data_IF_804400948535
#
_entry.id   IF_804400948535
#
_cell.length_a   1.000
_cell.length_b   1.000
_cell.length_c   1.000
_cell.angle_alpha   90.00
_cell.angle_beta   90.00
_cell.angle_gamma   90.00
#
_symmetry.space_group_name_H-M   'P 1'
#
loop_
_entity.id
_entity.type
_entity.pdbx_description
1 polymer ?
#
# COMPACT_ATOMS: atom_id res chain seq x y z
N UNK A 1 -18.15 9.70 48.89
CA UNK A 1 -16.97 10.85 48.57
C UNK A 1 -16.58 9.90 47.79
N UNK A 2 -16.79 10.15 46.18
CA UNK A 2 -16.39 9.27 45.44
C UNK A 2 -15.58 9.98 44.08
N UNK A 3 -14.34 8.99 44.15
CA UNK A 3 -13.12 9.39 43.63
C UNK A 3 -13.51 9.43 41.94
N UNK A 4 -13.68 9.91 40.95
CA UNK A 4 -13.62 9.77 39.43
C UNK A 4 -12.18 9.67 39.28
N UNK A 5 -11.57 8.47 38.95
CA UNK A 5 -10.73 8.52 38.24
C UNK A 5 -10.82 8.66 36.84
N UNK A 6 -10.21 10.10 36.39
CA UNK A 6 -10.26 10.25 34.61
C UNK A 6 -9.18 9.45 34.15
N UNK A 7 -9.57 8.49 33.15
CA UNK A 7 -8.59 7.27 32.37
C UNK A 7 -7.60 8.78 31.44
N UNK A 8 -6.62 8.42 32.56
CA UNK A 8 -5.38 8.68 31.80
C UNK A 8 -4.95 8.81 29.96
N UNK A 9 -5.30 9.77 28.98
CA UNK A 9 -5.27 8.91 27.75
C UNK A 9 -3.76 9.03 27.84
N UNK A 10 -2.77 8.61 27.16
CA UNK A 10 -1.42 8.79 26.87
C UNK A 10 -1.39 8.63 25.17
N UNK A 11 -2.12 10.17 25.11
CA UNK A 11 -1.59 10.93 23.87
C UNK A 11 -0.54 10.42 23.27
N UNK A 12 0.20 9.12 22.81
CA UNK A 12 2.10 9.47 21.61
C UNK A 12 2.05 10.60 21.48
N UNK A 13 2.42 11.71 21.55
CA UNK A 13 2.90 12.79 20.86
C UNK A 13 3.50 12.19 19.33
N UNK A 14 3.25 11.82 18.43
CA UNK A 14 3.90 11.87 17.40
C UNK A 14 4.58 13.10 16.96
N UNK A 15 6.07 13.10 16.58
CA UNK A 15 7.04 14.37 16.53
C UNK A 15 6.80 14.05 15.05
N UNK A 16 6.91 15.34 14.18
CA UNK A 16 7.16 15.18 12.89
C UNK A 16 8.34 14.91 12.46
N UNK A 17 8.60 14.21 11.67
CA UNK A 17 9.47 13.36 10.77
C UNK A 17 9.68 13.75 9.30
N UNK A 18 11.13 14.04 9.51
CA UNK A 18 11.75 14.16 7.66
C UNK A 18 12.73 13.55 7.57
N UNK A 19 12.51 12.72 6.25
CA UNK A 19 14.28 12.28 5.62
C UNK A 19 14.44 12.80 4.38
N UNK A 20 15.07 13.61 4.19
CA UNK A 20 15.71 13.92 2.70
C UNK A 20 16.96 13.20 1.82
N UNK A 21 17.58 12.05 2.59
CA UNK A 21 18.43 11.10 1.94
C UNK A 21 19.95 11.76 1.72
N UNK A 22 20.25 13.01 2.12
CA UNK A 22 21.23 13.55 2.04
C UNK A 22 21.92 13.30 3.27
N UNK A 23 22.18 12.45 4.30
CA UNK A 23 22.65 11.95 5.48
C UNK A 23 22.25 10.31 5.25
N UNK A 24 22.90 9.27 6.14
CA UNK A 24 22.48 8.17 6.59
C UNK A 24 21.13 8.17 6.81
N UNK A 25 20.10 7.07 6.66
CA UNK A 25 19.07 6.32 6.82
C UNK A 25 19.15 6.69 8.11
N UNK A 26 17.70 7.12 9.22
CA UNK A 26 17.31 7.54 10.46
C UNK A 26 17.44 6.11 10.81
N UNK A 27 18.18 5.90 12.21
CA UNK A 27 17.87 4.52 13.46
C UNK A 27 16.77 4.03 13.06
N UNK A 28 15.58 4.65 13.41
CA UNK A 28 14.46 3.91 12.81
C UNK A 28 13.69 3.20 12.23
N UNK A 29 14.61 3.26 10.77
CA UNK A 29 14.74 2.47 9.72
C UNK A 29 15.54 1.32 9.30
N UNK A 30 14.63 -0.35 9.19
CA UNK A 30 15.39 -0.89 8.76
C UNK A 30 15.09 -0.97 7.44
N UNK A 31 15.96 -1.44 7.13
CA UNK A 31 16.30 -2.08 5.71
C UNK A 31 16.07 -3.68 5.78
N UNK A 32 15.37 -3.94 4.62
CA UNK A 32 15.11 -5.00 4.03
C UNK A 32 15.46 -5.46 2.54
N UNK A 33 16.51 -6.03 2.08
CA UNK A 33 16.84 -6.04 1.02
C UNK A 33 17.09 -7.81 1.08
N UNK A 34 16.47 -8.05 0.26
CA UNK A 34 16.55 -9.80 -0.73
C UNK A 34 16.69 -10.01 -2.06
N UNK A 35 17.61 -10.66 -2.49
CA UNK A 35 18.04 -11.40 -3.53
C UNK A 35 18.92 -10.35 -4.38
N UNK A 36 18.54 -9.92 -5.44
CA UNK A 36 18.70 -8.64 -6.06
C UNK A 36 18.54 -7.20 -5.81
N UNK A 37 17.96 -7.24 -4.74
CA UNK A 37 17.24 -6.28 -4.19
C UNK A 37 18.59 -4.92 -3.71
N UNK A 38 18.49 -3.79 -4.33
CA UNK A 38 19.57 -2.86 -3.44
C UNK A 38 19.00 -1.42 -2.98
N UNK A 39 19.52 -0.89 -2.14
CA UNK A 39 18.98 0.07 -1.80
C UNK A 39 20.66 1.40 -1.64
N UNK A 40 20.53 1.83 -3.00
CA UNK A 40 21.75 2.74 -3.25
C UNK A 40 21.53 4.09 -3.04
N UNK A 41 21.76 5.05 -1.93
CA UNK A 41 22.38 6.38 -1.44
C UNK A 41 22.77 7.18 -3.35
N UNK A 42 22.47 8.30 -3.15
CA UNK A 42 22.67 9.23 -4.25
C UNK A 42 22.62 10.58 -4.10
N UNK A 43 23.34 11.24 -3.67
CA UNK A 43 23.28 12.83 -3.53
C UNK A 43 22.62 13.11 -2.07
N UNK A 44 21.76 13.54 -2.69
CA UNK A 44 20.40 13.93 -1.70
C UNK A 44 19.17 12.94 -2.19
N UNK A 45 19.13 11.31 -2.61
CA UNK A 45 17.88 10.45 -2.98
C UNK A 45 18.43 8.71 -2.42
N UNK A 46 17.24 8.54 -2.53
CA UNK A 46 17.70 7.40 -1.91
C UNK A 46 16.30 5.98 -3.07
N UNK A 47 16.97 5.59 -3.99
CA UNK A 47 17.20 4.38 -4.82
C UNK A 47 16.83 2.65 -4.69
N UNK A 48 15.55 2.93 -4.61
CA UNK A 48 14.80 1.44 -4.08
C UNK A 48 15.42 0.39 -5.42
N UNK A 49 16.65 -0.61 -6.02
CA UNK A 49 17.05 -0.97 -7.32
C UNK A 49 16.65 -2.54 -6.91
N UNK A 50 15.31 -2.93 -8.43
CA UNK A 50 16.06 -4.40 -8.42
C UNK A 50 16.82 -4.52 -9.78
N UNK A 51 18.07 -5.60 -9.45
CA UNK A 51 18.71 -6.01 -10.46
C UNK A 51 18.49 -7.04 -10.73
N UNK A 52 18.30 -7.63 -11.99
CA UNK A 52 18.21 -8.92 -12.88
C UNK A 52 17.42 -9.93 -12.12
N UNK A 53 15.84 -9.45 -11.70
CA UNK A 53 15.21 -10.12 -10.74
C UNK A 53 14.27 -11.12 -11.72
N UNK A 54 14.35 -12.36 -11.54
CA UNK A 54 13.82 -13.50 -11.98
C UNK A 54 12.71 -14.07 -11.06
N UNK A 55 11.80 -14.71 -11.54
CA UNK A 55 10.82 -15.64 -11.35
C UNK A 55 10.60 -16.87 -10.44
N UNK A 56 12.64 -17.34 -10.42
CA UNK A 56 12.91 -18.17 -9.22
C UNK A 56 13.28 -17.64 -7.79
N UNK A 57 13.62 -15.94 -7.80
CA UNK A 57 14.34 -15.53 -6.37
C UNK A 57 13.03 -14.65 -6.35
N UNK A 58 12.86 -14.36 -5.04
CA UNK A 58 12.21 -13.31 -4.48
C UNK A 58 13.48 -11.84 -4.21
N UNK A 59 13.00 -11.03 -4.93
CA UNK A 59 14.00 -9.69 -5.02
C UNK A 59 13.37 -8.79 -5.01
N UNK A 60 14.06 -8.08 -3.61
CA UNK A 60 13.34 -6.65 -2.92
C UNK A 60 14.39 -5.88 -2.10
N UNK A 61 13.83 -4.55 -2.42
CA UNK A 61 14.46 -3.24 -2.11
C UNK A 61 13.49 -2.84 -0.79
N UNK A 62 13.47 -2.56 0.43
CA UNK A 62 12.37 -2.13 1.41
C UNK A 62 13.59 -1.46 2.28
N UNK A 63 12.35 -0.03 3.02
CA UNK A 63 12.64 0.36 4.25
C UNK A 63 11.65 0.03 4.79
N UNK A 64 11.59 -0.30 6.59
CA UNK A 64 10.52 0.14 6.92
C UNK A 64 10.84 0.22 8.57
N UNK A 65 9.99 0.67 9.89
CA UNK A 65 9.99 1.10 10.85
C UNK A 65 9.44 0.34 11.92
N UNK A 66 9.22 -1.04 11.51
CA UNK A 66 8.31 -2.12 12.17
C UNK A 66 8.99 -3.47 12.17
N UNK A 67 10.46 -3.69 11.83
CA UNK A 67 10.73 -4.98 12.15
C UNK A 67 11.42 -5.14 13.73
N UNK A 68 11.17 -6.01 14.05
CA UNK A 68 11.34 -6.94 15.52
C UNK A 68 10.07 -5.92 16.56
N UNK A 69 9.04 -5.18 15.77
CA UNK A 69 8.28 -4.70 17.31
C UNK A 69 6.91 -6.05 16.79
N UNK A 70 6.10 -6.39 17.81
CA UNK A 70 4.82 -6.49 17.79
C UNK A 70 3.60 -5.86 16.92
N UNK A 71 2.75 -6.28 16.23
CA UNK A 71 1.72 -5.41 15.85
C UNK A 71 1.32 -4.00 16.32
N UNK A 72 1.29 -4.26 18.11
CA UNK A 72 0.29 -3.83 19.13
C UNK A 72 1.22 -2.48 19.21
N UNK A 73 2.41 -2.40 18.91
CA UNK A 73 3.65 -1.44 19.32
C UNK A 73 3.97 -1.02 17.84
N UNK A 74 3.10 -0.58 16.66
CA UNK A 74 3.50 -0.30 15.64
C UNK A 74 3.32 0.86 15.55
N UNK A 75 4.21 1.85 15.31
CA UNK A 75 4.03 3.47 15.53
C UNK A 75 2.96 4.28 14.83
N UNK A 76 2.24 4.56 13.55
CA UNK A 76 1.77 5.07 13.29
C UNK A 76 0.36 5.12 13.96
N UNK A 77 -0.28 5.84 14.30
CA UNK A 77 -2.23 5.72 13.78
C UNK A 77 -2.44 7.50 13.64
N UNK A 78 -3.91 7.37 13.10
CA UNK A 78 -4.43 9.03 12.82
C UNK A 78 -4.64 9.51 13.37
N UNK A 79 -4.76 11.29 13.83
CA UNK A 79 -4.47 12.00 12.63
C UNK A 79 -2.88 12.10 12.33
N UNK A 80 -2.70 11.66 11.12
CA UNK A 80 -1.22 12.04 10.65
C UNK A 80 -1.17 12.80 9.02
N UNK A 81 -0.24 13.03 8.29
CA UNK A 81 -0.20 13.45 7.31
C UNK A 81 1.61 12.70 6.74
N UNK A 82 1.10 12.20 5.67
CA UNK A 82 2.45 11.15 5.65
C UNK A 82 2.70 11.73 3.43
N UNK A 83 3.63 12.29 3.37
CA UNK A 83 3.77 13.10 2.12
C UNK A 83 5.25 12.38 1.47
N UNK A 84 5.35 11.93 0.13
CA UNK A 84 6.40 11.05 -0.57
C UNK A 84 6.85 11.72 -2.00
N UNK A 85 8.17 12.53 -2.02
CA UNK A 85 8.75 12.94 -3.52
C UNK A 85 9.09 11.56 -4.00
N UNK A 86 8.58 11.08 -4.96
CA UNK A 86 8.98 10.31 -5.73
C UNK A 86 8.76 10.00 -7.48
N UNK A 87 9.67 8.82 -7.96
CA UNK A 87 9.33 8.62 -9.16
C UNK A 87 10.27 7.56 -9.75
N UNK A 88 9.87 6.95 -11.01
CA UNK A 88 10.41 5.19 -10.93
C UNK A 88 10.86 5.21 -12.35
N UNK A 89 11.95 4.37 -12.60
CA UNK A 89 12.44 4.01 -13.86
C UNK A 89 11.46 4.01 -15.02
N UNK A 90 10.19 2.75 -14.89
CA UNK A 90 9.26 2.85 -15.89
C UNK A 90 8.08 3.27 -15.78
N UNK A 91 7.37 3.25 -16.94
CA UNK A 91 6.32 3.68 -17.25
C UNK A 91 5.12 2.58 -16.07
N UNK A 92 4.05 3.00 -15.60
CA UNK A 92 2.69 2.09 -15.43
C UNK A 92 2.43 0.86 -16.38
N UNK A 93 2.67 -0.15 -16.09
CA UNK A 93 2.61 -1.25 -17.28
C UNK A 93 3.69 -1.72 -18.05
N UNK A 94 4.84 -1.36 -17.81
CA UNK A 94 6.24 -1.29 -18.07
C UNK A 94 7.24 -2.10 -16.71
N UNK A 95 6.86 -0.64 -15.55
CA UNK A 95 7.77 -1.45 -14.18
C UNK A 95 6.86 -3.07 -14.10
N UNK A 96 7.55 -3.69 -13.73
CA UNK A 96 7.67 -5.40 -13.16
C UNK A 96 7.45 -5.27 -11.78
N UNK A 97 6.82 -6.43 -11.09
CA UNK A 97 6.42 -6.23 -9.69
C UNK A 97 5.57 -5.63 -9.07
N UNK A 98 5.64 -5.26 -7.77
CA UNK A 98 5.22 -4.23 -6.93
C UNK A 98 6.18 -3.17 -6.58
N UNK A 99 5.50 -1.57 -6.05
CA UNK A 99 5.75 -0.87 -5.80
C UNK A 99 5.20 -0.39 -4.93
N UNK A 100 5.52 0.73 -3.96
CA UNK A 100 4.46 1.58 -3.28
C UNK A 100 5.42 2.23 -1.63
N UNK A 101 4.81 2.78 -1.44
CA UNK A 101 4.38 3.44 0.13
C UNK A 101 3.52 3.72 0.81
N UNK A 102 3.46 3.77 2.59
CA UNK A 102 2.45 4.04 2.89
C UNK A 102 2.70 3.54 4.35
N UNK A 103 1.47 2.50 4.85
CA UNK A 103 1.23 2.34 6.22
C UNK A 103 0.54 0.93 6.07
N UNK A 104 0.80 -0.13 7.02
CA UNK A 104 0.38 -1.49 6.85
C UNK A 104 0.42 -2.42 8.14
N UNK A 105 0.00 -3.24 8.61
CA UNK A 105 -0.19 -3.84 9.51
C UNK A 105 0.79 -5.30 9.51
N UNK A 106 1.43 -5.46 8.26
CA UNK A 106 2.36 -6.77 7.58
C UNK A 106 1.90 -7.79 7.70
N UNK A 107 0.55 -8.13 6.93
CA UNK A 107 -0.09 -9.41 6.76
C UNK A 107 0.42 -10.82 6.79
N UNK A 108 1.32 -10.49 5.73
CA UNK A 108 1.51 -11.43 5.00
C UNK A 108 3.09 -11.79 5.81
N UNK A 109 3.43 -11.39 6.53
CA UNK A 109 4.86 -11.96 7.37
C UNK A 109 6.30 -11.46 6.68
N UNK A 110 6.23 -10.04 5.74
CA UNK A 110 7.32 -10.13 4.78
C UNK A 110 8.92 -9.65 5.40
N UNK A 111 8.61 -9.19 6.90
CA UNK A 111 9.77 -8.57 7.73
C UNK A 111 10.17 -9.45 8.97
N UNK A 112 9.55 -10.40 9.18
CA UNK A 112 9.82 -11.27 10.79
C UNK A 112 8.59 -12.74 11.18
N UNK A 113 8.84 -12.95 11.89
CA UNK A 113 8.05 -14.17 12.59
C UNK A 113 6.72 -13.80 13.05
N UNK A 114 5.53 -13.38 12.70
CA UNK A 114 4.49 -13.63 12.77
C UNK A 114 3.14 -13.91 12.65
N UNK A 115 2.10 -13.97 13.72
CA UNK A 115 0.95 -15.03 12.73
C UNK A 115 0.34 -13.95 11.58
N UNK A 116 -0.21 -14.90 10.45
CA UNK A 116 -1.11 -14.01 9.81
C UNK A 116 -2.26 -13.18 10.18
N UNK A 117 -2.47 -12.11 9.47
CA UNK A 117 -3.49 -11.65 10.16
C UNK A 117 -4.33 -10.94 8.87
N UNK A 118 -5.46 -10.46 9.04
CA UNK A 118 -6.40 -9.99 7.69
C UNK A 118 -5.69 -8.63 7.68
N UNK A 119 -5.70 -7.92 6.35
CA UNK A 119 -4.89 -6.79 5.70
C UNK A 119 -5.56 -5.16 5.99
N UNK A 120 -4.78 -4.61 7.10
CA UNK A 120 -5.12 -3.34 7.00
C UNK A 120 -4.44 -2.62 6.51
N UNK A 121 -4.15 -1.43 5.54
CA UNK A 121 -3.63 -0.77 5.05
C UNK A 121 -3.70 0.40 4.31
N UNK A 122 -2.82 1.78 4.43
CA UNK A 122 -3.41 3.12 3.76
C UNK A 122 -1.99 3.35 3.20
N UNK A 123 -1.83 3.53 1.77
CA UNK A 123 -0.81 3.51 0.80
C UNK A 123 -0.97 3.99 -0.49
N UNK A 124 0.07 4.58 -1.25
CA UNK A 124 0.32 3.99 -2.61
C UNK A 124 1.14 2.67 -2.93
N UNK A 125 0.07 2.01 -3.93
CA UNK A 125 0.64 0.80 -3.99
C UNK A 125 0.53 0.66 -5.62
N UNK A 126 1.58 0.15 -6.39
CA UNK A 126 2.00 0.10 -7.50
C UNK A 126 1.78 -2.01 -7.86
N UNK A 127 0.85 -2.34 -8.81
CA UNK A 127 1.21 -3.82 -9.10
C UNK A 127 1.36 -3.73 -11.36
N UNK A 128 2.02 -4.61 -11.26
CA UNK A 128 2.37 -4.79 -12.70
C UNK A 128 1.04 -6.31 -13.07
N UNK A 129 1.05 -6.17 -14.40
CA UNK A 129 0.26 -7.50 -14.83
C UNK A 129 1.33 -8.51 -14.23
N UNK A 130 0.63 -10.29 -14.02
CA UNK A 130 -0.24 -10.35 -14.14
C UNK A 130 -0.71 -10.51 -12.57
N UNK A 131 -0.49 -9.35 -12.19
CA UNK A 131 -1.35 -8.99 -10.68
C UNK A 131 -2.77 -8.22 -11.28
N UNK A 132 -3.62 -9.13 -9.87
CA UNK A 132 -5.23 -8.32 -10.16
C UNK A 132 -5.55 -8.71 -8.97
N UNK A 133 -5.27 -7.49 -8.09
CA UNK A 133 -5.86 -7.14 -6.73
C UNK A 133 -7.22 -6.28 -7.05
N UNK A 134 -8.07 -6.69 -7.63
CA UNK A 134 -9.79 -5.91 -7.93
C UNK A 134 -10.28 -6.16 -6.25
N UNK A 135 -9.79 -5.12 -5.79
CA UNK A 135 -10.71 -4.70 -4.51
C UNK A 135 -11.83 -3.67 -4.49
N UNK A 136 -11.47 -2.86 -5.58
CA UNK A 136 -13.03 -1.95 -6.02
C UNK A 136 -13.21 -2.78 -7.46
N UNK A 137 -14.30 -3.16 -8.04
CA UNK A 137 -15.26 -3.67 -8.92
C UNK A 137 -14.78 -2.66 -10.29
N UNK A 138 -15.22 -0.94 -9.70
CA UNK A 138 -14.56 0.19 -10.60
C UNK A 138 -13.43 0.12 -11.20
N UNK A 139 -12.49 -0.05 -10.25
CA UNK A 139 -11.33 0.14 -10.32
C UNK A 139 -10.44 -1.33 -11.00
N UNK A 140 -9.18 -1.20 -12.24
CA UNK A 140 -8.35 -2.12 -12.39
C UNK A 140 -7.68 -3.08 -11.32
N UNK A 141 -7.33 -3.88 -11.60
CA UNK A 141 -6.68 -4.99 -10.79
C UNK A 141 -5.32 -4.76 -10.66
N UNK A 142 -4.72 -3.84 -11.65
CA UNK A 142 -2.79 -3.35 -11.72
C UNK A 142 -2.99 -2.11 -11.78
N UNK A 143 -1.79 -1.81 -11.65
CA UNK A 143 -1.61 0.00 -12.30
C UNK A 143 -1.16 0.46 -10.86
N UNK A 144 -1.10 2.03 -10.46
CA UNK A 144 -0.62 2.69 -9.71
C UNK A 144 -2.07 3.25 -8.77
N UNK A 145 -2.19 2.76 -8.04
CA UNK A 145 -2.85 2.88 -6.90
C UNK A 145 -2.71 3.54 -5.51
N UNK A 146 -4.60 4.70 -5.37
CA UNK A 146 -4.19 5.01 -3.89
C UNK A 146 -5.15 4.25 -2.89
N UNK A 147 -4.80 3.39 -2.23
CA UNK A 147 -5.57 2.57 -1.43
C UNK A 147 -5.80 2.43 -0.19
N UNK A 148 -7.09 1.89 0.27
CA UNK A 148 -7.01 1.58 2.04
C UNK A 148 -7.98 0.30 1.91
N UNK A 149 -7.59 -0.33 2.73
CA UNK A 149 -8.31 -1.34 3.50
C UNK A 149 -8.17 -1.82 4.90
N UNK A 150 -9.33 -2.14 5.90
CA UNK A 150 -9.60 -2.27 6.82
C UNK A 150 -10.32 -3.59 7.00
N UNK A 151 -9.76 -4.96 6.81
CA UNK A 151 -10.53 -5.91 7.15
C UNK A 151 -10.32 -6.93 8.76
N UNK A 152 -9.68 -5.98 9.45
CA UNK A 152 -9.63 -6.39 11.24
C UNK A 152 -10.97 -5.33 11.34
N UNK A 153 -11.97 -4.78 10.99
CA UNK A 153 -13.58 -4.72 11.78
C UNK A 153 -14.09 -5.37 12.13
N UNK A 154 -14.91 -5.22 13.44
CA UNK A 154 -15.49 -6.26 13.69
C UNK A 154 -16.87 -6.66 12.34
N UNK A 155 -17.06 -5.70 11.45
CA UNK A 155 -18.18 -6.55 10.86
C UNK A 155 -17.51 -7.18 9.93
N UNK A 156 -16.38 -6.91 9.00
CA UNK A 156 -14.98 -7.95 9.04
C UNK A 156 -14.95 -9.57 9.36
N UNK A 157 -14.80 -9.01 10.59
CA UNK A 157 -14.28 -10.21 11.80
C UNK A 157 -15.34 -11.59 11.61
N UNK A 158 -16.41 -10.93 12.18
CA UNK A 158 -17.82 -11.74 11.60
C UNK A 158 -18.07 -12.14 10.81
N UNK A 159 -17.74 -11.81 9.73
CA UNK A 159 -18.08 -12.28 8.09
C UNK A 159 -16.94 -13.29 7.62
N UNK A 160 -15.97 -13.45 8.52
CA UNK A 160 -14.66 -13.90 8.33
C UNK A 160 -15.30 -16.06 8.51
N UNK A 161 -15.97 -16.41 9.41
CA UNK A 161 -16.26 -17.70 9.39
C UNK A 161 -17.22 -17.94 7.90
N UNK A 162 -17.96 -16.83 7.48
CA UNK A 162 -18.53 -17.45 5.99
C UNK A 162 -18.14 -17.05 5.14
N UNK A 163 -16.60 -16.99 4.86
CA UNK A 163 -15.86 -16.69 3.23
C UNK A 163 -16.04 -17.46 2.48
N UNK A 164 -15.85 -18.63 2.85
CA UNK A 164 -15.97 -19.87 1.90
C UNK A 164 -17.14 -19.75 1.33
N UNK A 165 -18.31 -19.47 2.08
CA UNK A 165 -19.86 -19.46 1.46
C UNK A 165 -19.89 -18.33 0.36
N UNK A 166 -19.30 -17.09 1.04
CA UNK A 166 -18.89 -15.71 0.17
C UNK A 166 -18.51 -15.84 -1.09
N UNK A 167 -17.28 -16.37 -0.99
CA UNK A 167 -16.69 -16.87 -1.93
C UNK A 167 -16.91 -17.76 -3.58
N UNK A 168 -17.89 -18.67 -2.50
CA UNK A 168 -18.80 -19.55 -3.40
C UNK A 168 -19.43 -18.59 -4.17
N UNK A 169 -20.38 -17.89 -3.53
CA UNK A 169 -21.63 -17.02 -4.27
C UNK A 169 -20.66 -16.11 -4.90
N UNK A 170 -19.86 -15.23 -5.20
CA UNK A 170 -19.40 -14.75 -5.97
C UNK A 170 -18.73 -14.82 -6.66
N UNK A 171 -18.30 -16.42 -7.62
CA UNK A 171 -18.38 -16.93 -8.77
C UNK A 171 -19.88 -16.84 -9.31
N UNK A 172 -20.32 -16.47 -8.78
CA UNK A 172 -22.47 -16.17 -9.71
C UNK A 172 -22.04 -14.78 -10.05
N UNK A 173 -22.12 -14.37 -11.32
CA UNK A 173 -21.57 -13.12 -12.00
C UNK A 173 -22.69 -11.98 -11.20
N UNK A 174 -24.18 -12.70 -11.40
CA UNK A 174 -25.24 -11.65 -10.65
C UNK A 174 -25.25 -11.48 -9.10
N UNK A 175 -24.89 -12.48 -8.70
CA UNK A 175 -24.27 -12.45 -6.79
C UNK A 175 -23.38 -11.67 -6.86
N UNK A 176 -22.04 -11.87 -7.52
CA UNK A 176 -21.32 -11.00 -7.04
C UNK A 176 -21.22 -9.63 -6.99
N UNK A 177 -22.07 -9.19 -8.04
CA UNK A 177 -22.62 -7.75 -8.51
C UNK A 177 -23.31 -7.07 -7.07
N UNK A 178 -24.20 -8.21 -6.73
CA UNK A 178 -25.57 -7.64 -5.53
C UNK A 178 -24.33 -8.02 -4.32
N UNK A 179 -23.98 -8.49 -3.85
CA UNK A 179 -22.95 -8.56 -2.56
C UNK A 179 -21.54 -8.05 -2.25
N UNK A 180 -21.01 -7.56 -3.69
CA UNK A 180 -19.72 -6.94 -3.44
C UNK A 180 -19.67 -5.23 -2.60
N UNK A 181 -20.79 -4.60 -2.54
CA UNK A 181 -20.76 -3.59 -2.35
C UNK A 181 -20.66 -3.43 -1.00
N UNK A 182 -21.75 -4.31 -0.23
CA UNK A 182 -21.66 -4.85 1.14
C UNK A 182 -20.53 -4.92 2.06
N UNK A 183 -19.86 -6.15 0.70
CA UNK A 183 -18.34 -6.81 1.23
C UNK A 183 -17.29 -6.21 1.63
N UNK A 184 -17.07 -5.29 0.47
CA UNK A 184 -16.41 -3.92 0.36
C UNK A 184 -16.43 -2.87 1.37
N UNK A 185 -17.96 -2.71 1.72
CA UNK A 185 -17.65 -2.09 3.14
C UNK A 185 -17.31 -2.06 4.22
N UNK A 186 -18.13 -4.04 4.56
CA UNK A 186 -17.35 -4.44 5.49
C UNK A 186 -15.95 -4.68 5.72
N UNK A 187 -14.96 -4.50 4.68
CA UNK A 187 -13.50 -4.97 4.49
C UNK A 187 -13.31 -3.15 5.04
N UNK A 188 -13.98 -2.50 4.78
CA UNK A 188 -13.67 -0.52 4.47
C UNK A 188 -13.11 -0.14 3.41
N UNK A 189 -13.10 -1.02 1.98
CA UNK A 189 -11.98 -1.33 0.96
C UNK A 189 -12.26 -0.05 0.19
N UNK A 190 -11.49 1.07 -0.43
CA UNK A 190 -11.54 1.94 -1.13
C UNK A 190 -10.43 2.13 -2.33
N UNK A 191 -10.13 1.96 -3.65
CA UNK A 191 -9.20 2.61 -4.48
C UNK A 191 -9.03 3.38 -5.25
N UNK A 192 -8.66 3.90 -5.82
CA UNK A 192 -8.37 4.95 -6.84
C UNK A 192 -7.20 5.20 -7.87
N UNK A 193 -7.15 4.87 -9.31
CA UNK A 193 -6.28 4.93 -10.09
C UNK A 193 -5.15 6.05 -9.68
N UNK A 194 -4.33 6.04 -9.59
CA UNK A 194 -3.08 7.12 -9.81
C UNK A 194 -2.71 7.21 -11.19
N UNK A 195 -3.10 8.43 -12.24
CA UNK A 195 -2.68 8.66 -13.91
C UNK A 195 -3.58 7.79 -14.41
N UNK A 196 -2.56 6.87 -15.36
CA UNK A 196 -3.51 6.48 -16.70
C UNK A 196 -4.26 5.15 -16.37
N UNK A 197 -4.99 4.43 -16.98
CA UNK A 197 -5.14 2.96 -17.23
C UNK A 197 -4.50 2.29 -17.86
N UNK A 198 -3.38 1.48 -17.06
CA UNK A 198 -2.42 0.50 -17.87
C UNK A 198 -2.61 -0.85 -17.28
N UNK A 199 -3.70 -1.49 -17.55
CA UNK A 199 -3.97 -2.78 -17.66
C UNK A 199 -4.75 -3.17 -18.94
N UNK A 200 -4.20 -4.12 -19.90
CA UNK A 200 -4.88 -4.28 -21.09
C UNK A 200 -6.32 -5.03 -21.10
N UNK A 201 -7.14 -4.17 -20.94
CA UNK A 201 -8.54 -4.35 -21.00
C UNK A 201 -8.46 -2.83 -22.00
N UNK A 202 -8.96 -2.67 -23.25
CA UNK A 202 -9.66 -1.72 -23.74
C UNK A 202 -10.84 -1.59 -23.01
N UNK A 203 -11.21 -0.24 -22.62
CA UNK A 203 -12.10 0.91 -21.63
C UNK A 203 -12.50 2.39 -22.85
N UNK A 204 -12.53 1.83 -23.82
CA UNK A 204 -13.40 2.96 -25.00
C UNK A 204 -14.38 3.93 -23.84
N UNK A 205 -13.66 4.86 -24.05
CA UNK A 205 -14.24 6.18 -23.05
C UNK A 205 -13.35 6.79 -21.58
N UNK A 206 -11.98 6.77 -21.70
CA UNK A 206 -11.67 8.06 -20.80
C UNK A 206 -11.46 9.13 -21.62
N UNK A 207 -11.99 9.95 -21.53
CA UNK A 207 -11.52 11.40 -21.80
C UNK A 207 -10.29 12.00 -20.64
N UNK A 208 -9.83 12.44 -21.35
CA UNK A 208 -8.81 13.64 -20.43
C UNK A 208 -8.68 13.38 -19.28
N UNK A 209 -7.92 12.83 -18.50
CA UNK A 209 -7.48 12.86 -17.09
C UNK A 209 -5.78 13.13 -16.84
N UNK A 210 -5.32 13.96 -16.73
CA UNK A 210 -4.27 14.62 -16.89
C UNK A 210 -3.04 13.31 -16.58
N UNK A 211 -2.32 12.65 -17.04
CA UNK A 211 -1.30 11.15 -17.66
C UNK A 211 -0.01 12.18 -16.45
N UNK A 212 -0.29 11.95 -15.11
CA UNK A 212 0.79 12.03 -14.45
C UNK A 212 1.80 10.51 -14.78
N UNK A 213 2.84 10.89 -15.37
CA UNK A 213 3.52 9.77 -15.67
C UNK A 213 4.77 9.38 -14.15
N UNK A 214 4.66 8.17 -14.38
CA UNK A 214 5.34 7.46 -12.97
C UNK A 214 6.96 8.02 -13.03
N UNK A 215 7.36 8.03 -14.39
CA UNK A 215 8.93 8.74 -14.72
C UNK A 215 9.24 9.96 -14.27
N UNK A 216 8.27 10.86 -14.09
CA UNK A 216 8.55 12.28 -13.28
C UNK A 216 8.62 12.21 -12.03
N UNK A 217 9.23 13.48 -11.87
CA UNK A 217 8.71 13.42 -10.23
C UNK A 217 7.04 13.75 -8.89
N UNK A 218 7.41 12.99 -8.38
CA UNK A 218 5.88 13.29 -8.25
C UNK A 218 5.70 13.60 -6.55
N UNK A 219 4.54 14.58 -5.87
CA UNK A 219 4.49 14.43 -4.24
C UNK A 219 3.37 13.91 -4.45
N UNK A 220 3.44 12.65 -3.62
CA UNK A 220 2.26 12.05 -3.13
C UNK A 220 1.84 12.09 -1.93
N UNK A 221 0.53 12.40 -1.27
CA UNK A 221 0.30 12.53 -0.39
C UNK A 221 -0.85 11.87 0.45
N UNK A 222 -0.92 11.35 1.80
CA UNK A 222 -1.68 10.63 2.19
C UNK A 222 -2.11 11.70 3.73
N UNK A 223 -3.75 11.74 3.81
CA UNK A 223 -3.60 13.04 4.93
C UNK A 223 -5.05 11.70 5.79
N UNK A 224 -4.19 11.08 6.62
CA UNK A 224 -4.88 9.94 7.72
C UNK A 224 -5.78 10.49 8.73
N UNK A 225 -7.10 11.18 8.40
CA UNK A 225 -8.05 11.07 9.94
C UNK A 225 -8.35 10.17 10.39
N UNK A 226 -8.80 10.20 11.41
CA UNK A 226 -9.87 9.50 12.15
C UNK A 226 -10.95 8.36 11.15
N UNK A 227 -11.74 9.25 10.23
CA UNK A 227 -13.04 8.44 9.73
C UNK A 227 -12.58 8.67 8.05
N UNK A 228 -11.67 9.69 8.19
CA UNK A 228 -11.81 9.91 6.62
C UNK A 228 -10.55 9.77 6.18
N UNK A 229 -9.67 9.33 5.08
CA UNK A 229 -8.38 9.65 4.30
C UNK A 229 -8.64 10.25 3.06
N UNK A 230 -7.23 11.12 2.89
CA UNK A 230 -7.27 11.59 1.58
C UNK A 230 -6.32 11.37 0.97
N UNK A 231 -6.50 10.98 -0.52
CA UNK A 231 -4.99 11.22 -1.17
C UNK A 231 -4.90 12.22 -2.31
N UNK A 232 -3.53 12.83 -2.43
CA UNK A 232 -3.50 13.84 -3.55
C UNK A 232 -2.26 13.28 -3.99
N UNK A 233 -1.80 13.70 -5.28
CA UNK A 233 -0.62 13.68 -5.78
C UNK A 233 -0.87 15.44 -6.81
N UNK A 234 1.16 16.16 -6.41
CA UNK A 234 0.91 17.18 -6.58
C UNK A 234 -0.10 18.12 -6.19
N UNK A 235 -0.60 18.01 -4.73
CA UNK A 235 -1.66 18.92 -4.30
C UNK A 235 -3.21 18.53 -5.04
N UNK A 236 -3.32 17.96 -6.23
CA UNK A 236 -4.39 17.90 -6.90
C UNK A 236 -5.10 16.69 -5.86
N UNK A 237 -6.61 16.74 -5.61
CA UNK A 237 -7.18 15.38 -4.69
C UNK A 237 -7.26 14.72 -5.85
N UNK A 238 -7.08 13.28 -5.31
CA UNK A 238 -7.50 11.66 -6.09
C UNK A 238 -8.75 11.07 -5.59
N UNK A 239 -9.08 10.40 -4.24
CA UNK A 239 -9.78 9.87 -4.05
C UNK A 239 -10.33 10.65 -2.33
N UNK A 240 -11.95 10.47 -1.76
CA UNK A 240 -11.30 10.29 -0.38
C UNK A 240 -11.73 8.92 0.12
N UNK A 241 -11.17 8.00 0.87
CA UNK A 241 -11.47 7.20 1.38
C UNK A 241 -11.75 6.83 2.96
N UNK A 242 -12.39 5.75 3.33
CA UNK A 242 -12.97 5.45 4.94
C UNK A 242 -11.22 5.25 5.27
N UNK A 243 -11.10 6.00 6.56
CA UNK A 243 -9.64 5.43 7.41
C UNK A 243 -9.18 4.14 7.87
N UNK A 244 -8.57 3.23 7.56
CA UNK A 244 -8.26 1.82 8.45
C UNK A 244 -7.43 2.48 9.98
N UNK A 245 -8.31 1.87 10.91
CA UNK A 245 -7.77 2.35 12.08
C UNK A 245 -5.82 1.82 12.31
N UNK A 246 -5.39 2.33 13.07
CA UNK A 246 -4.17 1.74 13.74
C UNK A 246 -3.99 1.02 15.13
N UNK A 247 -2.88 0.46 15.88
CA UNK A 247 -1.43 0.83 14.63
C UNK A 247 -0.79 0.49 14.11
N UNK A 248 -0.18 0.88 12.62
CA UNK A 248 0.22 0.88 11.57
C UNK A 248 1.85 0.66 11.51
N UNK A 249 2.68 0.39 11.06
CA UNK A 249 4.02 0.18 10.35
C UNK A 249 4.10 1.03 9.19
N UNK A 250 4.98 2.18 8.60
CA UNK A 250 5.64 2.31 7.67
C UNK A 250 6.24 1.23 7.30
N UNK A 251 6.50 1.57 5.37
CA UNK A 251 6.87 0.60 4.53
C UNK A 251 6.61 1.03 3.39
N UNK A 252 8.24 1.20 2.64
CA UNK A 252 8.37 1.83 1.40
C UNK A 252 9.45 1.10 0.70
N UNK A 253 8.81 0.19 -0.92
CA UNK A 253 9.20 -0.92 -1.59
C UNK A 253 9.05 -1.22 -2.58
N UNK A 254 10.26 -2.05 -3.72
CA UNK A 254 9.74 -2.45 -4.94
C UNK A 254 10.50 -3.61 -4.94
N UNK A 255 9.78 -4.50 -5.30
CA UNK A 255 10.06 -6.27 -5.66
C UNK A 255 9.36 -6.26 -6.99
N UNK A 256 9.87 -8.09 -7.04
CA UNK A 256 9.16 -8.79 -8.43
C UNK A 256 8.28 -9.87 -8.17
N UNK A 257 7.41 -9.20 -7.20
CA UNK A 257 5.97 -10.03 -6.79
C UNK A 257 4.88 -9.83 -7.84
N UNK A 258 3.84 -10.79 -7.61
CA UNK A 258 2.88 -10.68 -7.99
C UNK A 258 1.85 -11.24 -7.38
N UNK A 259 0.42 -10.32 -7.28
CA UNK A 259 -0.39 -10.71 -6.61
C UNK A 259 -2.27 -10.80 -7.39
N UNK A 260 -2.29 -12.34 -7.28
CA UNK A 260 -4.08 -11.89 -7.18
C UNK A 260 -4.98 -12.15 -6.37
N UNK A 261 -5.38 -11.44 -6.02
CA UNK A 261 -6.54 -11.32 -5.09
C UNK A 261 -7.72 -10.73 -5.58
N UNK A 262 -9.20 -11.86 -6.03
CA UNK A 262 -10.44 -11.23 -6.73
C UNK A 262 -11.32 -11.83 -6.00
N UNK A 263 -12.71 -10.37 -5.79
CA UNK A 263 -13.81 -11.14 -5.16
C UNK A 263 -14.11 -12.55 -5.38
N UNK A 264 -14.22 -12.97 -6.26
CA UNK A 264 -14.89 -14.29 -6.81
C UNK A 264 -13.41 -15.33 -6.45
N UNK A 265 -12.69 -15.17 -5.61
CA UNK A 265 -11.84 -16.00 -4.73
C UNK A 265 -10.75 -16.91 -5.93
N UNK A 266 -10.53 -16.04 -6.86
CA UNK A 266 -8.80 -16.19 -7.15
C UNK A 266 -7.79 -15.70 -6.40
N UNK A 267 -6.91 -16.93 -5.80
CA UNK A 267 -6.15 -16.49 -4.93
C UNK A 267 -4.47 -17.28 -5.54
N UNK A 268 -3.55 -16.23 -6.04
CA UNK A 268 -2.77 -17.17 -6.76
C UNK A 268 -1.13 -15.25 -6.46
N UNK A 269 -0.16 -16.46 -5.90
CA UNK A 269 0.94 -15.40 -5.76
C UNK A 269 2.36 -15.80 -6.09
N UNK A 270 3.32 -15.05 -6.74
CA UNK A 270 4.49 -15.89 -7.59
C UNK A 270 5.46 -14.28 -7.62
N UNK A 271 6.41 -14.82 -8.50
CA UNK A 271 7.79 -13.97 -8.58
C UNK A 271 7.69 -13.77 -9.91
N UNK A 272 7.97 -12.48 -10.90
CA UNK A 272 8.13 -12.14 -12.17
C UNK A 272 9.49 -11.62 -12.48
N UNK A 273 9.93 -12.06 -13.94
CA UNK A 273 10.73 -11.99 -14.16
C UNK A 273 11.33 -10.35 -14.50
N UNK A 274 12.05 -9.89 -14.37
CA UNK A 274 12.93 -8.84 -14.68
C UNK A 274 14.03 -8.46 -14.62
N UNK A 275 14.20 -8.69 -16.45
CA UNK A 275 15.85 -9.14 -16.19
C UNK A 275 16.57 -7.53 -16.33
N UNK A 276 15.90 -6.03 -16.66
CA UNK A 276 16.12 -4.93 -17.03
C UNK A 276 16.38 -4.30 -15.50
N UNK A 277 17.36 -3.83 -15.11
CA UNK A 277 17.77 -3.00 -14.15
C UNK A 277 16.37 -1.64 -13.87
N UNK A 278 15.59 -1.80 -12.79
CA UNK A 278 14.54 -1.27 -12.35
C UNK A 278 14.64 -0.78 -11.12
N UNK A 279 13.67 0.68 -11.11
CA UNK A 279 14.35 1.38 -9.53
C UNK A 279 13.09 2.34 -9.25
N UNK A 280 12.86 2.77 -8.01
CA UNK A 280 12.15 3.90 -7.51
C UNK A 280 12.87 4.48 -6.52
N UNK A 281 12.98 6.25 -6.91
CA UNK A 281 13.73 6.77 -6.56
C UNK A 281 13.33 7.70 -5.42
N UNK A 282 13.44 8.01 -4.32
CA UNK A 282 13.08 9.04 -3.51
C UNK A 282 13.33 10.58 -3.36
N UNK A 283 13.02 11.17 -3.49
CA UNK A 283 13.77 12.87 -2.93
C UNK A 283 13.61 12.85 -1.52
N UNK A 284 12.57 12.81 -1.20
CA UNK A 284 12.17 12.73 0.44
C UNK A 284 10.66 12.37 0.93
N UNK A 285 10.94 12.06 2.74
CA UNK A 285 9.61 11.53 3.02
C UNK A 285 9.41 12.55 4.08
N UNK A 286 8.04 12.72 4.41
CA UNK A 286 7.51 13.60 5.94
C UNK A 286 6.68 12.68 5.81
N UNK A 287 6.53 12.61 7.54
CA UNK A 287 5.31 12.25 8.23
C UNK A 287 4.98 13.15 9.32
N UNK A 288 4.01 13.10 9.38
CA UNK A 288 3.58 14.90 10.25
C UNK A 288 2.19 14.51 11.20
N UNK A 289 2.28 14.77 12.03
CA UNK A 289 0.84 14.84 12.68
C UNK A 289 -0.25 15.90 11.81
N UNK A 290 -1.26 15.46 11.90
CA UNK A 290 -2.65 16.07 11.27
C UNK A 290 -3.55 17.30 12.14
#
# INVERSE_FOLDING_TARGET
MGFLLSPLSWSIKVDAFYQDFSTDLAPRWRRHVVGGGVLEPAEDTLFFVNVEACSRHYTNAQIDDYQGLSRRRFLWRPPLRLAVRARFSHSAGELVGTAGFGFWNDPFLMTGIRMPVLPRAIWFFYASPPSNMKLDLGVPGCGWKAATIDALRPAAVLLAPLAPVVVLLMNLRPLYRALWPYIQRALNVREAMVGVKTCAESFEGARHTLYQTMTEWHTYAIEWGVEHAHFSVDGKPLENAPSPRGPLGFVMWLDNQYLVVTPWGRLRWGLLDAPVRQWMEVDWLAIEPS
#
